data_IF_586140552547
#
_entry.id   IF_586140552547
#
_cell.length_a   1.000
_cell.length_b   1.000
_cell.length_c   1.000
_cell.angle_alpha   90.00
_cell.angle_beta   90.00
_cell.angle_gamma   90.00
#
_symmetry.space_group_name_H-M   'P 1'
#
loop_
_entity.id
_entity.type
_entity.pdbx_description
1 polymer ?
#
# COMPACT_ATOMS: atom_id res chain seq x y z
N UNK A 1 28.20 -59.98 23.36
CA UNK A 1 28.49 -59.28 22.89
C UNK A 1 27.37 -58.72 22.19
N UNK A 2 26.87 -57.50 22.66
CA UNK A 2 26.11 -56.38 22.38
C UNK A 2 26.76 -55.28 21.66
N UNK A 3 25.96 -55.04 20.08
CA UNK A 3 26.62 -54.18 19.12
C UNK A 3 25.42 -52.74 20.14
N UNK A 4 26.28 -51.50 20.01
CA UNK A 4 25.71 -50.61 20.24
C UNK A 4 25.70 -49.78 18.82
N UNK A 5 24.62 -49.59 18.36
CA UNK A 5 24.21 -48.63 16.90
C UNK A 5 23.93 -47.04 17.58
N UNK A 6 25.51 -46.23 17.04
CA UNK A 6 25.75 -45.00 17.69
C UNK A 6 24.81 -44.65 16.39
N UNK A 7 23.97 -42.89 16.82
CA UNK A 7 22.81 -42.57 15.92
C UNK A 7 24.02 -41.21 15.65
N UNK A 8 24.50 -40.91 13.81
CA UNK A 8 25.01 -40.17 13.51
C UNK A 8 23.95 -38.76 13.20
N UNK A 9 23.42 -37.73 14.32
CA UNK A 9 23.03 -36.63 13.88
C UNK A 9 24.05 -35.54 12.49
N UNK A 10 23.54 -35.85 11.88
CA UNK A 10 24.19 -35.06 10.47
C UNK A 10 23.37 -33.41 11.43
N UNK A 11 24.73 -32.40 11.48
CA UNK A 11 24.36 -31.27 11.31
C UNK A 11 24.39 -30.52 10.23
N UNK A 12 22.88 -30.48 9.65
CA UNK A 12 22.86 -29.42 7.95
C UNK A 12 23.40 -27.82 8.15
N UNK A 13 24.66 -27.51 8.86
CA UNK A 13 25.08 -25.89 8.35
C UNK A 13 24.18 -25.28 6.87
N UNK A 14 23.74 -24.05 6.70
CA UNK A 14 23.33 -23.53 5.59
C UNK A 14 24.63 -23.50 4.67
N UNK A 15 25.16 -24.13 3.96
CA UNK A 15 26.03 -23.90 3.23
C UNK A 15 26.09 -22.70 2.39
N UNK A 16 26.99 -21.40 3.04
CA UNK A 16 27.03 -20.11 2.14
C UNK A 16 28.19 -20.53 1.33
N UNK A 17 27.38 -20.37 -0.27
CA UNK A 17 28.12 -20.72 -1.57
C UNK A 17 29.07 -19.28 -1.45
N UNK A 18 30.54 -19.25 -0.98
CA UNK A 18 31.32 -18.37 -1.60
C UNK A 18 32.18 -18.77 -2.92
N UNK A 19 31.42 -18.01 -4.32
CA UNK A 19 32.35 -17.61 -5.34
C UNK A 19 33.37 -16.78 -4.95
N UNK A 20 34.87 -16.96 -4.70
CA UNK A 20 35.95 -16.30 -4.78
C UNK A 20 36.27 -15.90 -6.12
N UNK A 21 35.85 -14.64 -6.69
CA UNK A 21 36.59 -13.55 -7.74
C UNK A 21 37.24 -12.82 -7.05
N UNK A 22 38.78 -12.76 -7.34
CA UNK A 22 39.65 -11.71 -7.30
C UNK A 22 38.95 -10.57 -7.55
N UNK A 23 38.93 -9.45 -7.02
CA UNK A 23 38.48 -7.90 -6.54
C UNK A 23 37.12 -7.20 -5.63
N UNK A 24 37.71 -6.88 -4.69
CA UNK A 24 37.03 -6.44 -4.07
C UNK A 24 35.87 -6.77 -3.98
N UNK A 25 35.41 -7.53 -2.78
CA UNK A 25 34.03 -7.76 -2.40
C UNK A 25 32.82 -6.82 -2.00
N UNK A 26 32.14 -6.09 -2.92
CA UNK A 26 31.58 -5.41 -2.30
C UNK A 26 30.02 -6.15 -2.29
N UNK A 27 29.57 -6.57 -1.52
CA UNK A 27 28.34 -7.02 -1.18
C UNK A 27 27.10 -6.23 -1.28
N UNK A 28 26.96 -6.43 -3.26
CA UNK A 28 25.76 -5.63 -3.44
C UNK A 28 24.46 -6.45 -2.55
N UNK A 29 23.96 -5.59 -1.67
CA UNK A 29 22.86 -5.97 -0.90
C UNK A 29 22.11 -5.91 -2.05
N UNK A 30 20.55 -6.61 -2.67
CA UNK A 30 19.91 -6.51 -3.54
C UNK A 30 18.38 -6.40 -2.37
N UNK A 31 17.24 -5.64 -2.79
CA UNK A 31 16.26 -5.24 -1.96
C UNK A 31 15.29 -6.65 -2.25
N UNK A 32 14.77 -6.98 -1.15
CA UNK A 32 14.22 -8.39 -1.12
C UNK A 32 13.01 -8.60 -2.01
N UNK A 33 12.36 -9.82 -1.97
CA UNK A 33 11.56 -10.07 -2.72
C UNK A 33 10.82 -11.39 -2.29
N UNK A 34 9.57 -10.93 -1.68
CA UNK A 34 8.53 -9.88 -1.36
C UNK A 34 9.55 -8.60 -0.31
N UNK A 35 9.30 -7.72 -0.36
CA UNK A 35 9.55 -6.40 0.42
C UNK A 35 9.19 -6.81 1.87
N UNK A 36 8.15 -7.30 2.51
CA UNK A 36 7.11 -7.66 2.93
C UNK A 36 6.18 -8.64 3.21
N UNK A 37 5.93 -9.76 4.15
CA UNK A 37 4.41 -10.76 4.25
C UNK A 37 4.13 -10.00 5.64
N UNK A 38 3.10 -9.94 6.02
CA UNK A 38 2.38 -9.83 7.01
C UNK A 38 2.28 -11.36 7.63
N UNK A 39 3.28 -11.17 9.03
CA UNK A 39 2.91 -12.97 9.86
C UNK A 39 2.09 -12.95 10.50
N UNK A 40 0.85 -12.49 10.59
CA UNK A 40 0.06 -13.24 11.35
C UNK A 40 -0.94 -13.64 10.52
N UNK A 41 -1.51 -12.77 9.33
CA UNK A 41 -2.76 -13.00 8.62
C UNK A 41 -2.03 -13.70 6.76
N UNK A 42 -1.19 -13.00 6.92
CA UNK A 42 -0.80 -13.11 5.36
C UNK A 42 -1.49 -12.58 4.31
N UNK A 43 -1.79 -11.39 5.00
CA UNK A 43 -2.89 -10.28 3.96
C UNK A 43 -2.42 -8.86 4.07
N UNK A 44 -0.78 -8.58 3.57
CA UNK A 44 -0.52 -7.03 3.54
C UNK A 44 -1.23 -6.68 2.36
N UNK A 45 -2.04 -5.32 2.09
CA UNK A 45 -2.24 -4.85 1.08
C UNK A 45 -2.35 -3.39 1.41
N UNK A 46 -2.54 -2.55 0.02
CA UNK A 46 -2.57 -1.15 0.23
C UNK A 46 -1.56 -0.65 1.04
N UNK A 47 -0.24 -0.92 0.92
CA UNK A 47 0.63 0.16 1.67
C UNK A 47 0.99 1.46 1.27
N UNK A 48 1.30 2.34 2.38
CA UNK A 48 1.94 3.36 2.52
C UNK A 48 3.00 3.94 3.63
N UNK A 49 3.60 4.24 3.56
CA UNK A 49 5.22 4.56 4.16
C UNK A 49 4.87 6.30 4.78
N UNK A 50 5.53 6.20 6.15
CA UNK A 50 5.49 7.18 6.69
C UNK A 50 7.16 7.19 7.14
N UNK A 51 7.74 8.09 7.49
CA UNK A 51 8.64 8.48 8.36
C UNK A 51 8.22 9.45 9.49
N UNK A 52 9.09 8.05 10.98
CA UNK A 52 8.37 8.22 12.16
C UNK A 52 9.64 8.59 12.66
N UNK A 53 10.23 10.06 13.20
CA UNK A 53 11.51 10.89 13.65
C UNK A 53 11.28 10.36 15.11
N UNK A 54 10.31 10.05 15.64
CA UNK A 54 10.26 9.22 17.10
C UNK A 54 11.22 8.17 17.42
N UNK A 55 11.23 7.43 16.57
CA UNK A 55 11.70 5.63 16.66
C UNK A 55 12.93 5.94 15.68
N UNK A 56 13.08 6.64 14.59
CA UNK A 56 14.18 7.14 13.54
C UNK A 56 14.16 5.73 12.57
N UNK A 57 12.49 5.63 12.20
CA UNK A 57 12.09 4.12 11.41
C UNK A 57 11.09 4.73 10.37
N UNK A 58 11.42 4.27 9.34
CA UNK A 58 10.16 4.22 7.81
C UNK A 58 9.20 3.00 8.61
N UNK A 59 7.97 3.45 8.63
CA UNK A 59 6.94 2.66 8.98
C UNK A 59 6.03 2.51 7.84
N UNK A 60 5.29 1.41 7.49
CA UNK A 60 4.67 0.82 6.62
C UNK A 60 3.47 0.86 7.42
N UNK A 61 2.22 1.34 6.66
CA UNK A 61 0.86 0.89 6.99
C UNK A 61 0.42 0.38 5.61
N UNK A 62 -0.65 -0.34 6.51
CA UNK A 62 -1.26 -1.43 5.33
C UNK A 62 -2.57 -1.62 5.74
N UNK A 63 -3.57 -1.94 4.80
CA UNK A 63 -4.59 -3.26 5.45
C UNK A 63 -4.22 -4.49 5.48
N UNK A 64 -4.47 -4.68 6.49
CA UNK A 64 -4.13 -5.91 7.64
C UNK A 64 -5.24 -7.09 7.11
N UNK A 65 -5.14 -7.51 5.43
CA UNK A 65 -6.56 -8.69 5.16
C UNK A 65 -6.50 -9.90 5.97
N UNK A 66 -7.28 -10.32 6.28
CA UNK A 66 -7.06 -11.72 7.10
C UNK A 66 -7.14 -12.91 6.21
N UNK A 67 -6.22 -12.97 5.34
CA UNK A 67 -6.60 -14.28 4.59
C UNK A 67 -6.42 -15.28 5.19
N UNK A 68 -5.61 -15.43 6.44
CA UNK A 68 -6.03 -17.19 6.86
C UNK A 68 -7.42 -17.70 7.89
N UNK A 69 -7.99 -16.45 7.50
CA UNK A 69 -9.68 -16.24 8.30
C UNK A 69 -10.04 -17.24 7.23
N UNK A 70 -10.94 -18.47 8.06
CA UNK A 70 -11.58 -19.25 7.03
C UNK A 70 -13.21 -18.71 6.83
N UNK A 71 -13.65 -17.78 6.45
CA UNK A 71 -15.10 -16.88 6.26
C UNK A 71 -15.32 -16.93 4.81
N UNK A 72 -16.61 -16.75 4.80
CA UNK A 72 -17.52 -16.81 3.64
C UNK A 72 -17.29 -15.76 2.80
N UNK A 73 -17.57 -15.87 1.16
CA UNK A 73 -17.77 -14.29 0.79
C UNK A 73 -15.89 -13.72 0.85
N UNK A 74 -16.25 -12.30 0.67
CA UNK A 74 -15.04 -11.28 1.27
C UNK A 74 -14.75 -11.09 2.39
N UNK A 75 -15.87 -11.84 3.38
CA UNK A 75 -15.31 -11.21 5.15
C UNK A 75 -13.81 -11.17 5.50
N UNK A 76 -12.74 -11.95 4.49
CA UNK A 76 -11.51 -12.05 4.88
C UNK A 76 -11.11 -10.91 5.02
N UNK A 77 -11.79 -9.73 3.73
CA UNK A 77 -11.31 -8.37 3.80
C UNK A 77 -11.80 -7.52 5.02
N UNK A 78 -12.67 -8.30 5.42
CA UNK A 78 -13.18 -7.32 6.33
C UNK A 78 -13.05 -7.73 8.31
N UNK A 79 -13.70 -6.82 9.19
CA UNK A 79 -12.89 -7.05 10.87
C UNK A 79 -11.27 -6.35 10.14
N UNK A 80 -10.62 -5.74 9.50
CA UNK A 80 -9.35 -5.49 9.30
C UNK A 80 -8.97 -4.05 9.79
N UNK A 81 -7.52 -4.41 10.21
CA UNK A 81 -7.12 -3.58 11.28
C UNK A 81 -6.22 -2.42 10.24
N UNK A 82 -5.56 -1.39 10.39
CA UNK A 82 -4.43 -0.92 9.96
C UNK A 82 -3.00 -1.71 10.59
N UNK A 83 -2.77 -2.22 10.21
CA UNK A 83 -1.33 -2.93 10.20
C UNK A 83 0.09 -2.03 10.61
N UNK A 84 1.26 -2.22 11.51
CA UNK A 84 2.49 -1.59 11.30
C UNK A 84 3.29 -2.50 11.10
N UNK A 85 4.57 -1.88 9.91
CA UNK A 85 5.82 -2.80 9.93
C UNK A 85 6.83 -1.56 10.27
N UNK A 86 8.04 -1.65 10.84
CA UNK A 86 8.77 -0.50 10.80
C UNK A 86 10.48 -1.50 10.30
N UNK A 87 11.08 -0.01 9.41
CA UNK A 87 12.45 -0.57 9.01
C UNK A 87 13.30 0.36 9.48
N UNK A 88 13.96 0.32 10.54
CA UNK A 88 15.63 0.49 10.89
C UNK A 88 16.92 1.10 9.39
N UNK A 89 16.46 0.35 8.49
CA UNK A 89 17.56 0.30 7.61
C UNK A 89 17.16 0.62 5.99
N UNK A 90 16.24 1.41 5.92
CA UNK A 90 16.26 2.56 5.37
C UNK A 90 15.39 1.62 4.08
N UNK A 91 14.46 0.99 4.68
CA UNK A 91 13.11 0.02 3.94
C UNK A 91 13.87 -1.61 3.61
N UNK A 92 14.84 -1.78 3.90
CA UNK A 92 15.19 -2.97 3.41
C UNK A 92 14.62 -4.12 4.18
N UNK A 93 14.68 -4.08 5.20
CA UNK A 93 13.74 -5.25 6.41
C UNK A 93 12.99 -4.42 6.86
N UNK A 94 11.81 -5.33 7.25
CA UNK A 94 10.31 -4.94 7.97
C UNK A 94 10.30 -5.90 9.14
N UNK A 95 10.29 -5.16 10.35
CA UNK A 95 9.65 -6.00 11.28
C UNK A 95 7.95 -5.51 11.56
N UNK A 96 7.05 -6.46 11.58
CA UNK A 96 5.85 -6.58 12.55
C UNK A 96 5.62 -6.05 13.69
N UNK A 97 4.88 -4.76 14.16
CA UNK A 97 4.84 -3.73 14.91
C UNK A 97 3.53 -3.90 15.84
N UNK A 98 2.50 -4.69 14.61
CA UNK A 98 1.43 -4.68 15.67
C UNK A 98 0.33 -3.92 14.74
N UNK A 99 -0.85 -3.73 15.09
CA UNK A 99 -1.88 -2.49 14.85
C UNK A 99 -1.75 -1.06 15.19
N UNK A 100 -2.47 -0.49 14.44
CA UNK A 100 -2.77 1.15 15.13
C UNK A 100 -3.64 0.91 16.25
N UNK A 101 -4.07 1.38 17.19
CA UNK A 101 -5.44 1.06 18.19
C UNK A 101 -6.25 2.38 17.72
N UNK A 102 -7.26 2.33 16.64
CA UNK A 102 -7.96 3.22 16.43
C UNK A 102 -9.59 3.41 16.58
N UNK A 103 -9.83 4.26 17.06
CA UNK A 103 -11.28 4.34 17.79
C UNK A 103 -12.09 4.70 17.08
N UNK A 104 -13.58 3.48 16.88
CA UNK A 104 -14.52 3.95 15.75
C UNK A 104 -15.76 3.88 16.31
N UNK A 105 -17.03 4.00 16.07
CA UNK A 105 -18.07 4.39 16.46
C UNK A 105 -19.21 3.08 16.63
N UNK A 106 -18.64 2.09 15.49
CA UNK A 106 -18.79 0.89 15.82
C UNK A 106 -18.75 -0.27 16.15
N UNK A 107 -19.65 -1.30 16.44
CA UNK A 107 -19.69 -2.62 17.29
C UNK A 107 -18.51 -3.57 16.26
N UNK A 108 -19.00 -3.50 15.08
CA UNK A 108 -17.70 -3.90 13.92
C UNK A 108 -17.59 -2.94 12.82
N UNK A 109 -16.31 -3.27 12.60
CA UNK A 109 -15.93 -2.50 11.28
C UNK A 109 -14.47 -3.38 10.63
N UNK A 110 -14.20 -2.25 9.57
CA UNK A 110 -12.87 -2.52 8.79
C UNK A 110 -11.94 -1.29 8.49
N UNK A 111 -10.99 -1.40 8.30
CA UNK A 111 -10.08 -0.24 7.42
C UNK A 111 -9.53 -0.90 6.66
N UNK A 112 -9.48 0.19 5.50
CA UNK A 112 -8.52 -0.03 4.48
C UNK A 112 -7.72 1.22 3.53
N UNK A 113 -6.97 1.05 3.31
CA UNK A 113 -6.00 1.72 2.47
C UNK A 113 -6.05 3.20 3.15
N UNK A 114 -4.87 3.04 4.13
CA UNK A 114 -4.49 4.64 4.55
C UNK A 114 -3.99 5.33 3.98
N UNK A 115 -4.17 6.67 3.73
CA UNK A 115 -2.80 7.51 3.38
C UNK A 115 -2.38 8.49 4.53
N UNK A 116 -1.31 8.90 4.36
CA UNK A 116 -0.82 9.45 5.68
C UNK A 116 -0.25 11.45 5.02
N UNK A 117 -0.16 11.86 5.82
CA UNK A 117 0.09 13.20 5.31
C UNK A 117 0.75 14.50 6.53
N UNK A 118 1.50 14.97 6.34
CA UNK A 118 1.87 15.67 7.58
C UNK A 118 2.08 17.31 7.26
N UNK A 119 1.07 17.89 8.05
CA UNK A 119 0.95 19.53 7.74
C UNK A 119 2.15 20.13 8.20
N UNK A 120 1.94 21.32 7.64
CA UNK A 120 2.91 22.58 8.24
C UNK A 120 3.29 22.84 9.47
N UNK A 121 2.67 22.25 10.92
CA UNK A 121 2.61 22.53 11.67
C UNK A 121 3.02 21.26 12.42
N UNK A 122 3.46 20.44 11.85
CA UNK A 122 4.20 18.88 12.12
C UNK A 122 2.95 18.04 13.02
N UNK A 123 1.95 17.97 12.38
CA UNK A 123 0.43 17.09 12.89
C UNK A 123 0.84 16.35 11.75
N UNK A 124 0.32 14.83 12.13
CA UNK A 124 0.22 13.53 11.34
C UNK A 124 -1.59 13.74 11.00
N UNK A 125 -1.94 13.44 9.52
CA UNK A 125 -3.62 13.28 9.56
C UNK A 125 -3.61 11.97 8.76
N UNK A 126 -4.41 11.42 9.50
CA UNK A 126 -4.88 10.03 8.42
C UNK A 126 -6.05 9.71 8.04
N UNK A 127 -6.12 9.26 6.46
CA UNK A 127 -7.09 9.29 6.20
C UNK A 127 -7.21 7.83 5.78
N UNK A 128 -8.47 7.20 6.18
CA UNK A 128 -8.60 5.78 6.17
C UNK A 128 -9.82 5.62 5.60
N UNK A 129 -10.11 4.11 4.47
CA UNK A 129 -11.25 3.53 4.25
C UNK A 129 -11.84 3.14 5.43
N UNK A 130 -13.31 3.43 6.11
CA UNK A 130 -13.87 2.77 6.69
C UNK A 130 -15.29 2.14 6.50
N UNK A 131 -15.21 0.67 6.89
CA UNK A 131 -16.66 -0.18 6.27
C UNK A 131 -17.16 -0.60 8.37
N UNK A 132 -18.07 -0.02 8.41
CA UNK A 132 -19.02 -0.63 9.06
C UNK A 132 -19.40 -1.85 9.08
N UNK A 133 -19.80 -2.80 10.34
CA UNK A 133 -20.35 -4.20 10.40
C UNK A 133 -19.18 -5.52 10.69
N UNK A 134 -19.63 -6.08 11.56
CA UNK A 134 -18.98 -7.37 11.76
C UNK A 134 -18.37 -8.08 10.54
N UNK A 135 -17.17 -8.44 10.64
CA UNK A 135 -16.54 -9.30 9.29
C UNK A 135 -17.15 -10.28 8.57
N UNK A 136 -17.59 -11.19 9.25
CA UNK A 136 -18.48 -12.74 9.28
C UNK A 136 -19.97 -11.80 8.04
N UNK A 137 -20.77 -10.80 8.58
CA UNK A 137 -21.66 -10.19 7.80
C UNK A 137 -21.53 -9.56 6.47
N UNK A 138 -20.23 -9.60 5.80
CA UNK A 138 -19.69 -9.31 5.15
C UNK A 138 -19.67 -10.23 4.13
N UNK A 139 -20.75 -10.83 3.35
CA UNK A 139 -20.47 -12.06 1.97
C UNK A 139 -20.17 -11.88 0.55
N UNK A 140 -20.21 -10.30 0.63
CA UNK A 140 -19.81 -9.77 -0.74
C UNK A 140 -19.57 -8.23 -0.71
N UNK A 141 -19.37 -7.30 -1.99
CA UNK A 141 -18.57 -5.96 -1.80
C UNK A 141 -19.72 -5.06 -1.37
N UNK A 142 -21.17 -5.30 -0.65
CA UNK A 142 -21.54 -4.46 -0.45
C UNK A 142 -21.87 -3.81 0.79
N UNK A 143 -22.77 -2.48 1.02
CA UNK A 143 -22.40 -1.83 2.17
C UNK A 143 -21.73 -0.55 2.05
N UNK A 144 -22.58 0.04 3.46
CA UNK A 144 -21.53 1.78 2.95
C UNK A 144 -20.01 1.89 3.50
N UNK A 145 -19.54 2.68 3.03
CA UNK A 145 -17.72 3.01 3.15
C UNK A 145 -17.58 4.68 3.04
N UNK A 146 -16.96 4.72 4.29
CA UNK A 146 -16.67 6.50 4.57
C UNK A 146 -15.35 6.78 4.95
N UNK A 147 -14.83 7.79 4.45
CA UNK A 147 -13.20 7.75 4.71
C UNK A 147 -13.29 8.62 5.71
N UNK A 148 -12.42 8.04 6.80
CA UNK A 148 -12.61 8.41 8.26
C UNK A 148 -11.06 9.25 8.27
N UNK A 149 -11.00 10.44 9.12
CA UNK A 149 -9.88 11.56 9.34
C UNK A 149 -9.30 11.16 10.61
N UNK A 150 -8.02 10.60 11.14
CA UNK A 150 -7.89 10.85 12.49
C UNK A 150 -6.67 11.69 12.30
N UNK A 151 -5.89 12.15 13.46
CA UNK A 151 -4.71 12.84 13.36
C UNK A 151 -3.77 12.43 14.62
N UNK A 152 -2.65 12.40 14.77
CA UNK A 152 -1.94 12.16 15.55
C UNK A 152 -0.13 12.90 15.81
N UNK A 153 0.16 13.45 16.70
CA UNK A 153 1.34 14.31 17.40
C UNK A 153 2.69 12.95 17.16
N UNK A 154 2.16 11.82 17.39
CA UNK A 154 3.33 10.69 17.05
C UNK A 154 3.67 9.27 16.53
N UNK A 155 2.45 9.76 15.52
CA UNK A 155 2.27 8.12 14.52
C UNK A 155 1.52 7.32 15.40
N UNK A 156 1.67 6.99 16.45
CA UNK A 156 1.25 5.96 17.79
C UNK A 156 0.20 6.43 18.47
N UNK A 157 -0.13 7.20 18.66
CA UNK A 157 -1.78 7.74 19.44
C UNK A 157 -2.62 8.86 18.22
N UNK A 158 -3.27 7.79 18.06
CA UNK A 158 -4.84 8.67 16.66
C UNK A 158 -5.60 8.96 17.52
N UNK A 159 -6.35 10.14 17.45
CA UNK A 159 -7.24 10.93 17.35
C UNK A 159 -8.05 11.04 16.35
N UNK A 160 -9.95 10.44 16.86
CA UNK A 160 -10.79 10.01 15.89
C UNK A 160 -11.33 12.03 15.55
N UNK A 161 -11.09 12.15 14.43
CA UNK A 161 -11.68 13.84 14.26
C UNK A 161 -13.60 13.73 13.41
N UNK A 162 -13.28 12.58 12.46
CA UNK A 162 -14.41 12.65 11.82
C UNK A 162 -14.62 12.08 10.67
N UNK A 163 -16.02 11.39 10.14
CA UNK A 163 -16.10 10.92 8.94
C UNK A 163 -15.73 12.45 7.84
N UNK A 164 -15.07 12.19 6.71
CA UNK A 164 -15.24 13.28 5.99
C UNK A 164 -16.29 13.32 5.43
N UNK A 165 -16.85 14.47 4.98
CA UNK A 165 -18.13 14.87 4.42
C UNK A 165 -18.18 14.91 2.79
N UNK A 166 -18.37 13.79 2.29
CA UNK A 166 -18.13 13.27 0.85
C UNK A 166 -19.80 13.18 0.11
N UNK A 167 -19.94 13.08 -1.29
CA UNK A 167 -21.12 12.95 -1.46
C UNK A 167 -22.06 11.72 -1.56
N UNK A 168 -21.15 10.72 -1.53
CA UNK A 168 -21.37 9.28 -1.29
C UNK A 168 -21.46 8.42 0.17
N UNK A 169 -22.07 7.44 0.18
CA UNK A 169 -21.55 6.92 1.35
C UNK A 169 -20.78 5.08 1.30
N UNK A 170 -20.38 5.26 0.32
CA UNK A 170 -19.44 4.11 -0.66
C UNK A 170 -18.11 4.84 -1.34
N UNK A 171 -17.20 5.71 -0.21
CA UNK A 171 -16.10 6.41 -0.14
C UNK A 171 -14.73 5.63 -0.05
N UNK A 172 -13.81 5.10 -1.19
CA UNK A 172 -13.03 4.57 -0.55
C UNK A 172 -11.45 5.08 -1.03
N UNK A 173 -10.61 4.77 -0.47
CA UNK A 173 -9.26 4.56 -0.91
C UNK A 173 -8.64 6.00 -1.04
N UNK A 174 -8.44 7.20 0.19
CA UNK A 174 -8.32 8.26 -0.04
C UNK A 174 -6.56 8.58 -0.31
N UNK A 175 -6.39 9.35 -1.27
CA UNK A 175 -5.28 10.18 -1.52
C UNK A 175 -4.91 11.58 -1.54
N UNK A 176 -4.18 12.30 -0.72
CA UNK A 176 -3.79 13.44 -0.53
C UNK A 176 -2.56 13.45 -0.85
N UNK A 177 -2.42 15.65 -1.65
CA UNK A 177 -1.33 16.04 -1.77
C UNK A 177 -2.02 17.67 -1.26
N UNK A 178 -0.58 17.90 -1.13
CA UNK A 178 -1.11 19.85 -0.96
C UNK A 178 -0.71 20.22 -1.94
N UNK A 179 -1.88 21.44 -2.04
CA UNK A 179 -1.55 22.31 -3.83
C UNK A 179 -0.82 23.24 -3.22
N UNK A 180 0.00 24.25 -5.06
CA UNK A 180 0.78 25.02 -4.15
C UNK A 180 0.36 26.64 -3.49
N UNK A 181 -0.96 26.51 -3.61
CA UNK A 181 -1.99 27.60 -2.51
C UNK A 181 -2.18 27.48 -0.76
N UNK A 182 -1.30 26.44 -0.91
CA UNK A 182 -0.94 25.46 0.76
C UNK A 182 -2.64 24.55 1.23
N UNK A 183 -3.46 24.71 0.22
CA UNK A 183 -4.49 24.46 0.33
C UNK A 183 -4.37 22.61 0.35
N UNK A 184 -5.62 21.74 0.18
CA UNK A 184 -5.10 20.35 0.47
C UNK A 184 -6.13 19.44 -0.56
N UNK A 185 -5.86 18.81 -1.78
CA UNK A 185 -6.59 18.13 -2.56
C UNK A 185 -6.83 16.53 -2.10
N UNK A 186 -7.42 15.93 -2.11
CA UNK A 186 -8.04 14.50 -1.63
C UNK A 186 -8.76 13.87 -3.14
N UNK A 187 -7.76 12.85 -3.82
CA UNK A 187 -8.60 12.05 -4.54
C UNK A 187 -9.44 10.95 -3.83
N UNK A 188 -10.19 10.22 -3.77
CA UNK A 188 -10.84 8.68 -3.72
C UNK A 188 -11.46 8.37 -4.79
N UNK A 189 -12.19 6.78 -4.60
CA UNK A 189 -12.95 6.19 -5.20
C UNK A 189 -14.33 6.44 -4.92
N UNK A 190 -15.23 6.44 -5.28
CA UNK A 190 -16.77 6.78 -5.21
C UNK A 190 -17.00 5.78 -5.69
N UNK A 191 -17.71 4.43 -5.11
CA UNK A 191 -18.19 3.42 -5.83
C UNK A 191 -20.22 3.56 -6.13
N UNK A 192 -20.65 4.18 -5.30
CA UNK A 192 -21.93 4.90 -4.97
C UNK A 192 -21.97 5.37 -6.84
N UNK A 193 -21.41 6.21 -7.62
CA UNK A 193 -20.88 6.28 -8.78
C UNK A 193 -20.10 6.34 -9.61
N UNK A 194 -20.15 4.59 -9.99
CA UNK A 194 -19.79 3.75 -10.90
C UNK A 194 -18.19 3.43 -10.56
N UNK A 195 -17.55 3.29 -9.56
CA UNK A 195 -16.22 2.92 -9.10
C UNK A 195 -15.05 3.64 -9.80
N UNK A 196 -15.31 4.95 -9.63
CA UNK A 196 -14.60 6.21 -10.67
C UNK A 196 -13.42 7.07 -9.51
N UNK A 197 -12.55 7.67 -9.97
CA UNK A 197 -12.17 8.83 -9.41
C UNK A 197 -12.85 10.03 -9.10
N UNK A 198 -12.93 10.64 -8.01
CA UNK A 198 -13.79 11.60 -7.51
C UNK A 198 -12.27 12.73 -6.72
N UNK A 199 -12.47 13.90 -6.62
CA UNK A 199 -11.41 15.18 -6.01
C UNK A 199 -12.47 15.89 -4.58
N UNK A 200 -11.81 16.22 -3.84
CA UNK A 200 -12.18 17.03 -3.15
C UNK A 200 -11.21 18.10 -2.50
N UNK A 201 -11.24 18.97 -2.49
CA UNK A 201 -10.62 20.24 -1.39
C UNK A 201 -10.93 20.23 -0.47
N UNK A 202 -9.82 20.94 0.35
CA UNK A 202 -9.96 21.43 1.87
C UNK A 202 -8.88 22.33 2.18
N UNK A 203 -8.91 23.74 2.62
CA UNK A 203 -7.90 24.62 2.90
C UNK A 203 -7.71 24.17 4.19
N UNK A 204 -8.05 23.50 5.18
CA UNK A 204 -7.69 23.12 6.28
C UNK A 204 -7.52 21.10 6.95
N UNK A 205 -7.88 20.46 6.04
CA UNK A 205 -8.14 19.80 6.27
C UNK A 205 -8.90 18.93 6.93
N UNK A 206 -10.05 19.76 6.92
CA UNK A 206 -11.70 19.80 8.10
C UNK A 206 -12.53 19.83 7.38
N UNK A 207 -12.48 21.03 6.79
CA UNK A 207 -13.62 21.36 5.27
C UNK A 207 -14.13 20.89 3.83
N UNK A 208 -14.27 20.17 3.53
CA UNK A 208 -14.08 19.14 2.32
C UNK A 208 -15.09 19.97 1.27
N UNK A 209 -14.85 20.19 0.20
CA UNK A 209 -15.82 20.42 -0.93
C UNK A 209 -15.35 19.46 -1.98
N UNK A 210 -16.40 19.01 -2.43
CA UNK A 210 -16.07 18.04 -3.90
C UNK A 210 -15.71 19.15 -4.63
N UNK A 211 -15.08 19.06 -5.48
CA UNK A 211 -15.19 20.00 -7.09
C UNK A 211 -15.05 19.32 -8.40
N UNK A 212 -15.59 20.06 -8.94
CA UNK A 212 -15.41 19.78 -10.54
C UNK A 212 -13.90 19.33 -11.19
N UNK A 213 -14.11 17.73 -11.45
CA UNK A 213 -12.59 17.58 -12.08
C UNK A 213 -12.12 17.62 -13.36
N UNK A 214 -11.24 18.27 -13.05
CA UNK A 214 -10.11 18.69 -14.87
C UNK A 214 -9.62 17.15 -15.62
N UNK A 215 -10.27 16.19 -15.51
CA UNK A 215 -9.62 15.10 -16.35
C UNK A 215 -9.26 13.57 -15.81
N UNK A 216 -9.33 13.32 -14.83
CA UNK A 216 -9.11 11.97 -13.65
C UNK A 216 -9.88 11.61 -13.12
N UNK A 217 -10.79 12.38 -13.16
CA UNK A 217 -12.12 11.88 -12.15
C UNK A 217 -13.08 11.29 -13.29
N UNK A 218 -13.97 10.33 -13.18
CA UNK A 218 -14.55 9.48 -13.31
C UNK A 218 -13.85 8.40 -14.55
N UNK A 219 -12.25 8.37 -14.29
CA UNK A 219 -12.19 6.63 -14.85
C UNK A 219 -12.04 6.06 -13.72
N UNK A 220 -12.40 5.08 -14.57
CA UNK A 220 -12.51 3.72 -13.35
C UNK A 220 -11.15 3.40 -12.81
N UNK A 221 -11.10 2.49 -11.68
CA UNK A 221 -10.01 2.13 -10.53
C UNK A 221 -10.15 2.92 -9.50
N UNK A 222 -9.01 2.57 -8.71
CA UNK A 222 -9.36 2.47 -6.97
C UNK A 222 -7.76 3.28 -6.82
N UNK A 223 -7.03 3.08 -4.96
CA UNK A 223 -5.71 3.58 -5.26
C UNK A 223 -5.23 4.38 -5.69
N UNK A 224 -6.02 5.95 -5.78
CA UNK A 224 -5.09 6.70 -6.61
C UNK A 224 -3.76 7.14 -5.86
N UNK A 225 -2.59 7.27 -6.29
CA UNK A 225 -1.24 8.02 -5.44
C UNK A 225 -0.62 8.92 -6.38
N UNK A 226 -0.92 10.06 -5.96
CA UNK A 226 -0.03 11.24 -6.42
C UNK A 226 1.23 11.98 -5.68
N UNK A 227 2.09 12.01 -6.66
CA UNK A 227 3.41 12.25 -6.48
C UNK A 227 3.86 13.60 -7.19
N UNK A 228 5.29 13.85 -7.21
CA UNK A 228 5.96 14.97 -7.66
C UNK A 228 7.51 13.80 -8.12
N UNK A 229 8.09 13.80 -9.34
CA UNK A 229 8.95 13.53 -9.48
C UNK A 229 9.69 14.10 -11.11
N UNK A 230 10.92 14.17 -11.05
CA UNK A 230 11.45 14.78 -12.20
C UNK A 230 10.54 15.84 -12.76
N UNK A 231 10.28 17.16 -12.07
CA UNK A 231 9.70 18.08 -12.75
C UNK A 231 8.44 18.07 -13.04
N UNK A 232 7.63 16.64 -13.40
CA UNK A 232 6.15 16.69 -13.06
C UNK A 232 5.57 15.97 -11.79
N UNK A 233 4.35 16.18 -11.86
CA UNK A 233 3.08 15.32 -10.56
C UNK A 233 2.42 13.99 -12.21
N UNK A 234 2.84 13.40 -11.49
CA UNK A 234 2.28 11.95 -11.50
C UNK A 234 1.28 11.43 -10.66
N UNK A 235 0.03 10.84 -11.56
CA UNK A 235 -0.51 9.95 -10.66
C UNK A 235 -0.47 8.27 -11.34
N UNK A 236 -0.82 7.55 -10.36
CA UNK A 236 -0.90 6.17 -10.23
C UNK A 236 -2.52 5.68 -9.81
N UNK A 237 -3.26 4.74 -10.38
CA UNK A 237 -4.06 4.33 -10.05
C UNK A 237 -4.60 2.66 -10.23
N UNK A 238 -5.26 1.65 -9.58
CA UNK A 238 -5.46 0.31 -9.97
C UNK A 238 -6.62 0.37 -10.79
N UNK A 239 -6.68 0.05 -11.88
CA UNK A 239 -8.28 -0.19 -12.65
C UNK A 239 -7.93 -2.45 -12.65
N UNK A 240 -7.27 -2.36 -11.55
CA UNK A 240 -7.34 -4.30 -11.94
C UNK A 240 -6.61 -5.07 -12.60
N UNK A 241 -5.73 -4.04 -13.67
CA UNK A 241 -5.14 -5.15 -14.66
C UNK A 241 -3.72 -4.33 -15.02
N UNK A 242 -3.00 -4.22 -13.93
CA UNK A 242 -2.06 -3.09 -13.78
C UNK A 242 -1.98 -1.65 -12.82
N UNK A 243 -1.29 -0.98 -13.05
CA UNK A 243 -1.11 0.31 -12.84
C UNK A 243 -1.82 1.21 -13.79
N UNK A 244 -2.60 2.09 -14.13
CA UNK A 244 -2.18 3.18 -15.10
C UNK A 244 -1.75 4.21 -14.44
N UNK A 245 -1.16 4.75 -15.21
CA UNK A 245 -0.12 6.21 -15.11
C UNK A 245 -0.40 7.63 -15.86
N UNK A 246 -1.33 9.02 -14.99
CA UNK A 246 -1.02 9.81 -15.44
C UNK A 246 0.16 11.00 -15.36
N UNK A 247 0.39 11.80 -16.12
CA UNK A 247 1.20 13.42 -16.03
C UNK A 247 -0.15 14.41 -16.16
N UNK A 248 0.81 15.00 -15.02
CA UNK A 248 0.52 16.84 -15.18
C UNK A 248 1.78 17.07 -15.19
N UNK A 249 1.27 19.26 -15.42
CA UNK A 249 2.36 19.94 -14.71
C UNK A 249 1.55 20.48 -13.96
N UNK A 250 0.26 20.41 -13.26
CA UNK A 250 0.00 21.29 -12.95
C UNK A 250 -1.38 20.84 -11.42
N UNK A 251 -1.48 19.51 -11.57
CA UNK A 251 -2.20 18.88 -11.29
C UNK A 251 -3.95 18.98 -11.55
N UNK A 252 -4.04 19.83 -12.18
CA UNK A 252 -5.23 19.87 -13.24
C UNK A 252 -5.50 19.00 -14.70
N UNK A 253 -4.44 19.42 -15.11
CA UNK A 253 -4.17 19.06 -16.53
C UNK A 253 -3.76 17.89 -16.68
N UNK A 254 -4.86 16.10 -16.54
CA UNK A 254 -3.86 15.37 -16.60
C UNK A 254 -3.95 14.12 -17.80
N UNK A 255 -2.86 14.08 -18.24
CA UNK A 255 -2.57 13.11 -19.18
C UNK A 255 -2.37 11.63 -19.33
N UNK A 256 -2.88 10.67 -20.01
CA UNK A 256 -2.58 9.45 -19.80
C UNK A 256 -1.95 9.05 -20.66
N UNK A 257 -0.65 8.23 -20.07
CA UNK A 257 0.85 7.77 -20.32
C UNK A 257 0.98 5.84 -20.70
N UNK A 258 0.04 5.31 -20.28
CA UNK A 258 -0.10 3.83 -20.45
C UNK A 258 -0.17 3.31 -18.58
N UNK A 259 0.38 1.77 -18.66
CA UNK A 259 0.77 1.05 -17.52
C UNK A 259 1.57 1.12 -17.26
N UNK A 260 1.80 0.73 -16.23
CA UNK A 260 2.94 -0.06 -15.11
C UNK A 260 2.60 -1.50 -14.45
N UNK A 261 3.37 -2.32 -14.11
CA UNK A 261 2.98 -3.28 -13.08
C UNK A 261 2.12 -4.43 -14.11
N UNK A 262 1.65 -4.23 -15.30
CA UNK A 262 0.37 -4.45 -15.87
C UNK A 262 0.71 -6.41 -16.66
N UNK A 263 2.40 -6.95 -16.27
CA UNK A 263 2.67 -8.23 -16.36
C UNK A 263 3.27 -8.52 -15.58
N UNK A 264 3.43 -10.12 -15.08
CA UNK A 264 3.92 -10.41 -14.26
C UNK A 264 5.33 -10.38 -13.98
N UNK A 265 5.50 -10.01 -12.67
CA UNK A 265 7.12 -10.47 -12.56
C UNK A 265 8.00 -11.54 -12.52
N UNK A 266 9.31 -11.57 -12.23
CA UNK A 266 10.05 -13.11 -12.28
C UNK A 266 10.82 -13.35 -10.89
N UNK A 267 10.61 -12.61 -9.74
CA UNK A 267 10.93 -12.20 -8.80
C UNK A 267 10.05 -12.89 -7.39
N UNK A 268 10.39 -13.27 -6.31
CA UNK A 268 9.41 -14.48 -5.44
C UNK A 268 8.57 -13.23 -4.58
N UNK A 269 6.91 -14.23 -4.74
CA UNK A 269 5.58 -13.73 -4.56
C UNK A 269 5.47 -12.68 -5.80
N UNK A 270 6.30 -12.01 -6.56
CA UNK A 270 5.73 -11.03 -7.96
C UNK A 270 5.40 -11.74 -9.39
N UNK A 271 4.83 -12.98 -9.29
CA UNK A 271 4.37 -13.25 -10.31
C UNK A 271 3.09 -13.25 -11.08
N UNK A 272 2.61 -11.79 -10.72
CA UNK A 272 1.06 -11.37 -11.23
C UNK A 272 1.58 -9.80 -11.26
N UNK A 273 0.12 -9.26 -11.57
CA UNK A 273 0.26 -7.86 -11.45
C UNK A 273 0.39 -7.08 -10.13
N UNK A 274 0.58 -6.24 -10.41
CA UNK A 274 0.79 -4.96 -9.27
C UNK A 274 -0.27 -4.67 -8.82
N UNK A 275 -0.97 -4.05 -8.15
CA UNK A 275 -1.72 -3.53 -7.19
C UNK A 275 -2.01 -2.57 -5.75
N UNK A 276 -2.58 -1.90 -6.20
CA UNK A 276 -2.96 -0.32 -5.28
C UNK A 276 -1.43 0.07 -4.59
N UNK A 277 -0.50 1.05 -4.75
CA UNK A 277 0.38 1.24 -4.52
C UNK A 277 1.04 2.67 -3.43
N UNK A 278 1.80 2.56 -3.03
CA UNK A 278 2.56 4.23 -2.86
C UNK A 278 3.53 4.44 -3.73
N UNK A 279 4.31 5.87 -2.93
CA UNK A 279 5.22 6.20 -4.01
C UNK A 279 5.96 7.13 -3.25
N UNK A 280 7.77 6.47 -3.13
CA UNK A 280 8.33 7.61 -2.24
C UNK A 280 9.50 8.05 -3.25
N UNK A 281 9.74 9.35 -3.33
CA UNK A 281 10.66 9.83 -3.82
C UNK A 281 11.77 10.60 -2.43
N UNK A 282 12.89 9.90 -3.44
CA UNK A 282 13.99 10.27 -1.96
C UNK A 282 15.24 10.87 -3.39
N UNK A 283 15.09 12.23 -3.29
CA UNK A 283 15.80 12.82 -3.90
C UNK A 283 15.78 12.60 -5.95
N UNK A 284 16.68 12.57 -6.25
CA UNK A 284 16.90 11.76 -7.44
C UNK A 284 16.43 10.37 -7.98
N UNK A 285 15.73 9.32 -6.76
CA UNK A 285 15.21 8.43 -7.49
C UNK A 285 13.63 8.41 -6.25
N UNK A 286 13.21 7.54 -7.25
CA UNK A 286 11.42 7.14 -6.34
C UNK A 286 11.32 5.37 -6.85
N UNK A 287 11.15 5.29 -5.26
CA UNK A 287 10.48 4.07 -5.22
C UNK A 287 8.68 3.54 -5.22
N UNK A 288 8.20 2.55 -5.87
CA UNK A 288 6.88 2.11 -5.84
C UNK A 288 6.84 0.61 -4.64
N UNK A 289 5.79 1.38 -3.87
CA UNK A 289 5.69 0.06 -2.96
C UNK A 289 4.39 -0.04 -3.44
N UNK A 290 3.71 -1.80 -3.78
CA UNK A 290 2.61 -2.00 -4.25
C UNK A 290 3.14 -3.25 -3.52
N UNK A 291 1.34 -4.17 -3.85
CA UNK A 291 1.24 -5.25 -3.30
C UNK A 291 0.86 -6.64 -4.67
N UNK A 292 0.97 -7.81 -4.53
CA UNK A 292 0.82 -8.46 -5.57
C UNK A 292 -0.28 -9.51 -4.71
N UNK A 293 -1.42 -10.68 -5.48
CA UNK A 293 -1.75 -11.44 -5.03
C UNK A 293 -0.51 -12.96 -5.50
N UNK A 294 -0.08 -13.39 -4.96
CA UNK A 294 1.86 -13.89 -5.31
C UNK A 294 1.34 -15.41 -6.44
N UNK A 295 0.25 -16.08 -5.79
CA UNK A 295 -0.61 -17.50 -6.52
C UNK A 295 -2.00 -16.72 -7.57
N UNK A 296 -2.00 -15.81 -7.44
CA UNK A 296 -3.22 -14.89 -8.72
C UNK A 296 -4.52 -15.11 -7.53
N UNK A 297 -5.77 -14.61 -8.22
CA UNK A 297 -6.69 -14.69 -7.49
C UNK A 297 -7.83 -15.54 -7.97
N UNK A 298 -7.87 -16.47 -9.16
CA UNK A 298 -8.77 -17.08 -10.69
C UNK A 298 -8.75 -18.54 -9.77
N UNK A 299 -9.21 -18.70 -8.42
CA UNK A 299 -8.98 -20.25 -7.58
C UNK A 299 -11.02 -20.44 -7.51
N UNK A 300 -11.40 -21.74 -7.99
CA UNK A 300 -12.54 -21.60 -7.66
C UNK A 300 -13.02 -21.57 -6.42
N UNK A 301 -14.28 -20.72 -6.35
CA UNK A 301 -14.78 -20.97 -4.62
C UNK A 301 -15.41 -22.14 -4.37
N UNK A 302 -15.04 -23.07 -3.41
CA UNK A 302 -15.69 -24.01 -2.62
C UNK A 302 -16.78 -23.49 -1.49
N UNK A 303 -17.69 -23.57 -1.52
CA UNK A 303 -18.80 -24.04 -0.85
C UNK A 303 -19.09 -22.66 -0.14
N UNK A 304 -18.26 -21.36 -0.87
CA UNK A 304 -18.81 -20.02 -0.65
C UNK A 304 -17.92 -19.64 0.23
N UNK A 305 -16.20 -20.33 0.42
CA UNK A 305 -15.31 -19.88 0.49
C UNK A 305 -13.88 -20.16 -0.34
N UNK A 306 -13.66 -18.78 -0.08
CA UNK A 306 -12.39 -18.59 -0.99
C UNK A 306 -11.09 -19.26 -0.75
N UNK A 307 -10.12 -20.07 -1.34
CA UNK A 307 -9.30 -20.75 -0.67
C UNK A 307 -7.89 -19.79 -0.40
N UNK A 308 -7.08 -20.39 0.69
CA UNK A 308 -6.02 -19.76 1.16
C UNK A 308 -4.86 -18.78 0.18
N UNK A 309 -4.29 -19.78 -1.05
CA UNK A 309 -4.05 -18.98 -1.50
C UNK A 309 -4.41 -17.86 -2.53
N UNK A 310 -5.63 -17.58 -2.76
CA UNK A 310 -6.53 -16.63 -3.77
C UNK A 310 -6.24 -15.11 -2.78
N UNK A 311 -6.05 -15.85 -1.70
CA UNK A 311 -6.51 -14.66 -0.38
C UNK A 311 -4.80 -13.79 -0.06
N UNK A 312 -4.05 -14.72 -0.13
CA UNK A 312 -2.52 -14.46 0.46
C UNK A 312 -2.35 -12.78 -0.69
N UNK A 313 -1.79 -12.09 0.21
CA UNK A 313 -1.14 -10.51 -0.68
C UNK A 313 0.87 -10.46 0.03
N UNK A 314 1.35 -10.20 -0.80
CA UNK A 314 2.62 -10.17 -0.55
C UNK A 314 2.89 -8.60 -1.10
N UNK A 315 3.28 -7.67 -0.08
CA UNK A 315 3.65 -6.31 -0.62
C UNK A 315 5.78 -6.57 -1.42
N UNK A 316 5.99 -5.96 -2.36
CA UNK A 316 6.67 -5.44 -3.12
C UNK A 316 7.49 -4.30 -3.48
N UNK A 317 8.20 -4.28 -3.62
CA UNK A 317 9.07 -2.47 -4.24
C UNK A 317 9.88 -2.74 -5.44
N UNK A 318 9.94 -1.89 -6.17
CA UNK A 318 10.84 -1.37 -7.31
C UNK A 318 11.17 -0.10 -7.47
N UNK A 319 11.98 0.42 -8.41
CA UNK A 319 12.66 1.68 -8.58
C UNK A 319 11.57 2.01 -9.88
N UNK A 320 11.41 3.23 -9.75
CA UNK A 320 10.34 4.21 -10.58
C UNK A 320 11.78 5.15 -11.72
N UNK A 321 11.42 4.83 -13.23
CA UNK A 321 12.37 5.60 -14.02
C UNK A 321 11.45 6.48 -14.56
N UNK A 322 11.78 7.73 -15.07
CA UNK A 322 11.34 8.48 -16.08
C UNK A 322 12.38 8.26 -17.76
N UNK A 323 11.81 7.94 -18.44
CA UNK A 323 12.44 7.82 -19.48
C UNK A 323 11.55 8.49 -20.80
N UNK A 324 11.94 9.04 -21.57
CA UNK A 324 11.46 9.13 -23.32
C UNK A 324 10.22 10.96 -22.52
N UNK A 325 10.42 11.14 -21.37
CA UNK A 325 9.15 12.11 -20.71
C UNK A 325 8.12 11.54 -20.08
N UNK A 326 8.28 10.33 -19.93
CA UNK A 326 7.03 8.58 -19.73
C UNK A 326 7.80 7.97 -18.29
N UNK A 327 6.94 7.92 -17.10
CA UNK A 327 7.00 6.45 -15.99
C UNK A 327 7.07 5.28 -16.64
N UNK A 328 8.23 4.55 -16.29
CA UNK A 328 8.51 3.59 -16.44
C UNK A 328 8.75 2.75 -14.84
N UNK A 329 8.67 1.50 -15.27
CA UNK A 329 8.83 0.79 -14.23
C UNK A 329 9.21 -0.76 -14.58
N UNK A 330 10.47 -1.09 -14.36
CA UNK A 330 11.24 -2.43 -14.76
C UNK A 330 11.08 -3.45 -13.16
N UNK A 331 9.98 -3.97 -13.07
CA UNK A 331 9.88 -4.81 -11.79
C UNK A 331 11.33 -5.86 -11.13
N UNK A 332 11.46 -6.11 -12.38
CA UNK A 332 12.81 -7.32 -12.47
C UNK A 332 13.98 -6.73 -12.51
N UNK A 333 14.68 -5.50 -12.53
CA UNK A 333 15.75 -4.71 -12.69
C UNK A 333 16.09 -4.86 -11.13
N UNK A 334 17.37 -5.43 -10.99
CA UNK A 334 17.36 -5.37 -9.62
C UNK A 334 18.60 -4.38 -9.11
N UNK A 335 17.75 -3.70 -7.72
CA UNK A 335 18.23 -2.67 -7.62
C UNK A 335 18.53 -2.68 -5.50
N UNK A 336 18.81 -1.66 -5.03
CA UNK A 336 18.65 -1.42 -3.51
C UNK A 336 17.98 -0.47 -2.84
N UNK A 337 16.70 -0.26 -2.51
CA UNK A 337 16.06 0.98 -1.74
C UNK A 337 16.83 1.30 -0.89
N UNK A 338 16.83 2.95 -0.99
CA UNK A 338 17.54 3.37 0.49
C UNK A 338 16.23 4.76 0.54
N UNK A 339 15.31 4.27 1.47
CA UNK A 339 14.55 5.46 1.98
C UNK A 339 15.24 6.17 2.74
N UNK A 340 15.06 7.61 2.46
CA UNK A 340 16.06 8.99 3.24
C UNK A 340 14.79 9.25 3.74
N UNK A 341 15.36 10.05 5.36
CA UNK A 341 14.09 10.44 6.08
C UNK A 341 13.97 11.98 5.31
N UNK A 342 12.49 12.38 5.12
CA UNK A 342 12.40 13.81 4.29
C UNK A 342 13.32 14.61 5.55
N UNK A 343 13.50 15.66 4.43
CA UNK A 343 14.20 16.99 4.99
C UNK A 343 13.41 17.91 6.06
#
# INVERSE_FOLDING_TARGET
MLGVLGLVVMNLSPKLVVHQLNNGLALTKQTPAPLYRDPIFDGAADPVLVWNPFVKAWWMLYTQRRAKAEERGVAWCHGTEVGVAESKDGGVTWVYKGTLPLSHPDKGYSFWAPDIIRDNRGLYHMFVSYVPGEAVTHKDWGGHRYIFHYSSKNLSAWKFERRVPLESDYCIDPSLVQLPNGSWRMWYKDEGHGSKTFVAESPDLKTWKAVNDPGVSKLYGEGPKTFQFKGSYWMIKDPNSGLDVYKSPDLDSWKYQGKILDKPGKRNDDGTIGKHADVIVCGERAFIIYFTHPYGQDFPDKDGFMPLPAKISAVQAAELEVKDGKLVCDRDKPFLIRLTPPK
#
